data_IF_423891940978
#
_entry.id   IF_423891940978
#
_cell.length_a   1.000
_cell.length_b   1.000
_cell.length_c   1.000
_cell.angle_alpha   90.00
_cell.angle_beta   90.00
_cell.angle_gamma   90.00
#
_symmetry.space_group_name_H-M   'P 1'
#
loop_
_entity.id
_entity.type
_entity.pdbx_description
1 polymer ?
#
# COMPACT_ATOMS: atom_id res chain seq x y z
N UNK A 1 17.48 6.56 -10.42
CA UNK A 1 16.51 7.92 -10.03
C UNK A 1 15.26 7.52 -9.67
N UNK A 2 14.71 8.12 -8.87
CA UNK A 2 12.82 7.96 -8.76
C UNK A 2 12.09 8.16 -9.98
N UNK A 3 11.57 7.54 -10.63
CA UNK A 3 10.65 7.51 -11.56
C UNK A 3 11.35 7.44 -13.03
N UNK A 4 12.27 6.54 -12.54
CA UNK A 4 12.75 6.19 -14.08
C UNK A 4 12.16 4.88 -14.71
N UNK A 5 11.24 3.71 -14.44
CA UNK A 5 10.52 3.35 -14.54
C UNK A 5 9.74 4.16 -15.41
N UNK A 6 8.96 5.27 -15.78
CA UNK A 6 8.26 5.74 -16.18
C UNK A 6 8.94 6.43 -17.64
N UNK A 7 9.77 7.03 -17.03
CA UNK A 7 11.01 7.51 -18.39
C UNK A 7 11.20 6.83 -19.69
N UNK A 8 11.99 5.29 -18.85
CA UNK A 8 12.36 4.62 -19.55
C UNK A 8 10.85 3.88 -20.37
N UNK A 9 9.71 3.52 -20.33
CA UNK A 9 8.74 2.95 -20.83
C UNK A 9 8.16 4.14 -22.31
N UNK A 10 8.32 5.42 -21.29
CA UNK A 10 8.55 6.16 -22.53
C UNK A 10 9.11 6.84 -23.71
N UNK A 11 10.63 6.22 -23.10
CA UNK A 11 11.31 6.22 -24.54
C UNK A 11 11.00 5.25 -25.26
N UNK A 12 10.65 3.81 -25.03
CA UNK A 12 10.14 3.05 -25.16
C UNK A 12 9.04 2.87 -26.26
N UNK A 13 8.00 3.53 -25.82
CA UNK A 13 7.21 3.18 -27.09
C UNK A 13 7.26 4.98 -27.95
N UNK A 14 8.06 5.72 -27.57
CA UNK A 14 8.57 6.57 -28.93
C UNK A 14 9.22 5.72 -29.68
N UNK A 15 10.13 4.70 -29.57
CA UNK A 15 11.01 4.08 -29.87
C UNK A 15 10.15 3.08 -30.93
N UNK A 16 9.38 2.55 -30.11
CA UNK A 16 8.57 1.08 -30.45
C UNK A 16 7.15 1.84 -31.93
N UNK A 17 6.84 3.27 -31.31
CA UNK A 17 6.07 3.88 -32.55
C UNK A 17 6.85 4.85 -33.78
N UNK A 18 7.90 4.57 -33.53
CA UNK A 18 9.20 5.63 -34.78
C UNK A 18 8.69 6.68 -34.29
N UNK A 19 8.59 7.83 -33.40
CA UNK A 19 8.40 9.30 -33.40
C UNK A 19 9.97 9.38 -32.72
N UNK A 20 9.91 11.23 -33.06
CA UNK A 20 11.01 11.60 -32.98
C UNK A 20 10.93 11.80 -31.18
N UNK A 21 12.05 11.94 -30.55
CA UNK A 21 12.39 11.98 -28.98
C UNK A 21 11.90 13.03 -28.91
N UNK A 22 11.60 14.10 -29.19
CA UNK A 22 10.88 15.48 -28.75
C UNK A 22 9.16 15.49 -28.38
N UNK A 23 8.90 14.04 -29.57
CA UNK A 23 7.28 13.91 -29.64
C UNK A 23 5.93 13.88 -28.33
N UNK A 24 6.95 13.53 -27.13
CA UNK A 24 6.32 13.76 -25.62
C UNK A 24 6.67 15.27 -25.03
N UNK A 25 7.86 15.77 -25.24
CA UNK A 25 7.51 16.87 -24.76
C UNK A 25 6.36 18.13 -25.55
N UNK A 26 6.18 17.48 -26.67
CA UNK A 26 4.34 18.37 -27.43
C UNK A 26 3.78 17.87 -26.86
N UNK A 27 3.53 16.37 -26.85
CA UNK A 27 2.12 15.82 -25.74
C UNK A 27 2.08 16.92 -24.54
N UNK A 28 2.87 16.85 -23.95
CA UNK A 28 2.76 17.07 -21.99
C UNK A 28 2.85 18.59 -22.26
N UNK A 29 2.98 19.57 -23.49
CA UNK A 29 3.36 21.28 -23.76
C UNK A 29 4.32 21.36 -22.84
N UNK A 30 5.08 20.78 -22.70
CA UNK A 30 6.40 21.35 -22.27
C UNK A 30 8.02 21.54 -23.16
N UNK A 31 8.71 22.36 -22.57
CA UNK A 31 10.01 22.18 -23.39
C UNK A 31 10.61 20.95 -23.27
N UNK A 32 11.67 20.69 -24.82
CA UNK A 32 12.41 19.60 -25.14
C UNK A 32 13.55 19.56 -23.87
N UNK A 33 13.90 21.28 -23.61
CA UNK A 33 14.79 21.21 -21.99
C UNK A 33 14.00 20.39 -20.99
N UNK A 34 13.30 20.88 -20.25
CA UNK A 34 12.21 20.23 -19.38
C UNK A 34 12.13 18.79 -19.32
N UNK A 35 11.91 18.21 -20.53
CA UNK A 35 12.02 16.77 -20.91
C UNK A 35 13.15 16.09 -20.65
N UNK A 36 14.21 17.05 -21.44
CA UNK A 36 15.59 16.20 -21.05
C UNK A 36 16.16 16.42 -19.39
N UNK A 37 15.94 17.60 -18.71
CA UNK A 37 16.06 17.62 -17.26
C UNK A 37 14.71 16.50 -16.43
N UNK A 38 13.68 15.92 -17.01
CA UNK A 38 13.08 14.96 -16.21
C UNK A 38 14.17 13.63 -16.84
N UNK A 39 13.73 13.54 -17.72
CA UNK A 39 14.33 11.92 -18.41
C UNK A 39 15.94 11.77 -17.83
N UNK A 40 16.56 12.65 -17.76
CA UNK A 40 17.89 12.85 -16.92
C UNK A 40 18.00 12.48 -15.31
N UNK A 41 16.83 12.86 -14.62
CA UNK A 41 16.57 13.26 -12.81
C UNK A 41 17.50 14.47 -12.54
N UNK A 42 17.16 15.26 -13.39
CA UNK A 42 17.83 16.59 -13.04
C UNK A 42 16.18 17.14 -12.34
N UNK A 43 15.40 16.85 -12.78
CA UNK A 43 13.79 17.08 -12.45
C UNK A 43 13.14 15.83 -12.26
N UNK A 44 12.44 15.72 -10.86
CA UNK A 44 11.67 14.28 -10.83
C UNK A 44 10.18 14.47 -11.64
N UNK A 45 10.33 12.89 -12.13
CA UNK A 45 8.87 13.21 -12.99
C UNK A 45 7.46 13.02 -12.39
N UNK A 46 7.50 12.78 -10.61
CA UNK A 46 6.37 12.64 -10.35
C UNK A 46 6.16 14.07 -9.68
N UNK A 47 7.00 15.66 -10.59
CA UNK A 47 6.58 16.86 -9.88
C UNK A 47 5.37 17.19 -10.95
N UNK A 48 5.28 16.04 -12.06
CA UNK A 48 4.24 16.93 -12.91
C UNK A 48 2.80 16.71 -12.42
N UNK A 49 2.19 17.29 -12.90
CA UNK A 49 0.99 17.72 -11.95
C UNK A 49 -0.13 16.44 -12.57
N UNK A 50 -1.41 16.26 -12.39
CA UNK A 50 -2.13 15.23 -12.40
C UNK A 50 -2.71 15.41 -14.24
N UNK A 51 -2.62 16.83 -14.38
CA UNK A 51 -3.39 17.02 -16.13
C UNK A 51 -1.76 16.30 -16.85
N UNK A 52 -0.60 16.44 -17.12
CA UNK A 52 0.48 16.50 -17.78
C UNK A 52 0.70 14.76 -17.43
N UNK A 53 0.08 13.90 -15.88
CA UNK A 53 0.20 12.64 -15.92
C UNK A 53 -0.55 11.91 -16.85
N UNK A 54 -1.85 12.64 -16.96
CA UNK A 54 -3.21 12.27 -17.37
C UNK A 54 -2.74 11.94 -19.46
N UNK A 55 -1.56 13.27 -19.22
CA UNK A 55 -1.64 13.35 -20.95
C UNK A 55 -0.58 11.80 -21.61
N UNK A 56 0.69 11.81 -20.04
CA UNK A 56 1.21 10.65 -20.26
C UNK A 56 0.55 9.07 -20.49
N UNK A 57 -0.53 9.00 -19.75
CA UNK A 57 -1.53 7.72 -19.44
C UNK A 57 -1.70 7.43 -20.80
N UNK A 58 -2.74 8.89 -21.37
CA UNK A 58 -3.45 8.70 -22.79
C UNK A 58 -2.41 8.13 -24.14
N UNK A 59 -0.92 9.10 -23.65
CA UNK A 59 -0.08 8.24 -24.59
C UNK A 59 0.48 7.19 -24.21
N UNK A 60 0.64 6.73 -23.23
CA UNK A 60 1.12 5.28 -23.25
C UNK A 60 -0.19 4.01 -23.28
N UNK A 61 -1.37 4.39 -23.58
CA UNK A 61 -2.46 3.81 -23.57
C UNK A 61 -2.57 2.57 -22.35
N UNK A 62 -2.01 3.51 -21.00
CA UNK A 62 -2.25 3.15 -19.72
C UNK A 62 -3.16 4.10 -18.81
N UNK A 63 -3.77 2.81 -17.83
CA UNK A 63 -4.43 3.61 -17.01
C UNK A 63 -3.68 4.79 -15.87
N UNK A 64 -4.38 6.25 -15.50
CA UNK A 64 -3.31 6.97 -14.35
C UNK A 64 -2.82 6.47 -13.69
N UNK A 65 -3.69 5.38 -12.62
CA UNK A 65 -3.07 4.80 -11.44
C UNK A 65 -1.44 4.20 -11.67
N UNK A 66 -1.17 3.20 -12.96
CA UNK A 66 -0.37 2.65 -13.30
C UNK A 66 1.06 3.66 -13.78
N UNK A 67 0.25 4.90 -14.53
CA UNK A 67 1.78 6.14 -14.51
C UNK A 67 2.11 6.67 -13.05
N UNK A 68 1.17 6.68 -12.21
CA UNK A 68 1.60 7.23 -10.93
C UNK A 68 2.58 6.34 -10.39
N UNK A 69 2.20 4.91 -10.39
CA UNK A 69 3.50 3.74 -10.15
C UNK A 69 4.19 4.15 -10.58
N UNK A 70 4.48 3.91 -12.06
CA UNK A 70 6.01 3.78 -13.08
C UNK A 70 6.53 5.44 -12.77
N UNK A 71 5.92 6.41 -12.25
CA UNK A 71 6.61 7.71 -11.73
C UNK A 71 7.50 8.17 -10.31
N UNK A 72 6.97 6.55 -9.46
CA UNK A 72 7.16 6.34 -8.26
C UNK A 72 6.40 7.38 -7.22
N UNK A 73 5.40 7.81 -7.31
CA UNK A 73 4.35 8.78 -7.16
C UNK A 73 3.80 8.21 -5.08
N UNK A 74 3.65 6.88 -5.53
CA UNK A 74 3.42 6.34 -3.91
C UNK A 74 4.09 5.29 -3.61
N UNK A 75 4.15 5.07 -2.63
CA UNK A 75 5.15 3.71 -1.82
C UNK A 75 3.84 2.89 -1.43
N UNK A 76 4.76 1.33 -1.19
CA UNK A 76 4.23 0.36 -0.63
C UNK A 76 2.57 1.07 0.30
N UNK A 77 3.20 1.44 1.68
CA UNK A 77 2.79 1.80 2.27
C UNK A 77 1.30 2.97 2.69
N UNK A 78 1.31 3.83 1.41
CA UNK A 78 -0.23 4.11 0.56
C UNK A 78 -1.02 3.12 0.15
N UNK A 79 -0.71 2.23 0.35
CA UNK A 79 -1.56 1.19 -0.40
C UNK A 79 -1.81 0.14 0.85
N UNK A 80 -1.17 0.31 2.01
CA UNK A 80 -1.74 -0.20 3.61
C UNK A 80 -2.32 -0.09 4.61
N UNK A 81 -3.41 -0.14 4.64
CA UNK A 81 -4.49 0.86 6.07
C UNK A 81 -3.88 -0.06 6.85
N UNK A 82 -3.36 0.40 7.86
CA UNK A 82 -2.68 0.20 9.41
C UNK A 82 -3.66 0.20 10.26
N UNK A 83 -4.90 -0.80 10.35
CA UNK A 83 -5.26 -1.15 11.74
C UNK A 83 -4.74 -1.20 13.09
N UNK A 84 -5.97 -0.24 13.75
CA UNK A 84 -5.31 -0.21 15.04
C UNK A 84 -5.73 -1.08 15.99
N UNK A 85 -4.70 -1.70 17.00
CA UNK A 85 -4.77 -2.68 18.02
C UNK A 85 -6.79 -2.94 17.79
N UNK A 86 -7.09 -2.34 18.40
CA UNK A 86 -8.20 -2.80 18.36
C UNK A 86 -9.41 -3.43 17.67
N UNK A 87 -9.05 -2.64 16.47
CA UNK A 87 -9.62 -2.75 15.20
C UNK A 87 -9.13 -4.26 14.78
N UNK A 88 -7.70 -5.01 14.90
CA UNK A 88 -7.59 -6.39 14.77
C UNK A 88 -7.88 -7.25 15.42
N UNK A 89 -8.17 -6.71 16.92
CA UNK A 89 -8.74 -7.35 17.80
C UNK A 89 -10.23 -7.72 17.51
N UNK A 90 -10.55 -6.74 17.31
CA UNK A 90 -12.24 -6.85 16.78
C UNK A 90 -12.89 -7.96 15.68
N UNK A 91 -11.76 -7.52 14.14
CA UNK A 91 -11.88 -8.97 13.25
C UNK A 91 -11.80 -9.87 13.13
N UNK A 92 -10.33 -10.04 14.76
CA UNK A 92 -10.40 -11.34 15.45
C UNK A 92 -11.49 -12.29 15.41
N UNK A 93 -12.30 -11.50 16.75
CA UNK A 93 -13.37 -12.21 17.34
C UNK A 93 -14.61 -11.82 15.96
N UNK A 94 -14.86 -11.00 15.19
CA UNK A 94 -15.89 -11.60 13.93
C UNK A 94 -15.47 -12.71 13.33
N UNK A 95 -14.43 -12.79 13.29
CA UNK A 95 -14.03 -14.09 12.31
C UNK A 95 -13.83 -15.48 13.10
N UNK A 96 -13.68 -15.37 14.60
CA UNK A 96 -13.88 -16.36 15.23
C UNK A 96 -15.70 -16.92 15.20
N UNK A 97 -16.50 -16.02 14.65
CA UNK A 97 -18.34 -15.86 14.65
C UNK A 97 -18.44 -16.57 13.07
N UNK A 98 -17.78 -16.86 12.55
CA UNK A 98 -17.88 -17.69 11.34
C UNK A 98 -17.00 -19.00 11.50
N UNK A 99 -16.95 -18.99 12.82
CA UNK A 99 -16.36 -20.80 13.46
C UNK A 99 -18.04 -21.01 14.19
N UNK A 100 -18.70 -22.04 13.38
CA UNK A 100 -19.86 -22.51 14.21
C UNK A 100 -19.61 -23.06 15.91
N UNK A 101 -18.43 -23.74 16.43
CA UNK A 101 -18.49 -23.89 17.39
C UNK A 101 -18.07 -22.72 18.58
N UNK A 102 -17.88 -21.52 17.67
CA UNK A 102 -17.49 -20.59 19.14
C UNK A 102 -18.49 -19.13 18.65
N UNK A 103 -19.11 -19.20 17.55
CA UNK A 103 -20.29 -18.35 17.13
C UNK A 103 -21.27 -17.77 18.33
N UNK A 104 -21.19 -18.97 19.50
CA UNK A 104 -22.47 -18.31 20.25
C UNK A 104 -21.94 -17.87 21.74
N UNK A 105 -20.58 -17.56 21.51
CA UNK A 105 -19.68 -16.87 22.27
C UNK A 105 -19.02 -15.86 22.31
N UNK A 106 -19.14 -14.81 20.76
CA UNK A 106 -18.96 -13.86 20.64
C UNK A 106 -19.71 -12.50 21.82
N UNK A 107 -18.52 -12.01 21.91
CA UNK A 107 -18.86 -10.81 22.98
C UNK A 107 -19.62 -9.42 21.70
N UNK A 108 -20.73 -8.65 22.34
CA UNK A 108 -21.40 -7.98 21.45
C UNK A 108 -20.44 -6.43 21.34
N UNK A 109 -20.74 -5.88 20.14
CA UNK A 109 -19.98 -4.94 20.17
C UNK A 109 -20.03 -3.73 21.12
N UNK A 110 -20.87 -3.54 22.35
CA UNK A 110 -20.86 -2.87 23.09
C UNK A 110 -20.03 -3.20 24.67
N UNK A 111 -20.25 -4.90 24.97
CA UNK A 111 -19.54 -5.72 25.69
C UNK A 111 -18.42 -5.56 25.43
N UNK A 112 -17.79 -6.04 24.18
CA UNK A 112 -16.78 -5.89 23.91
C UNK A 112 -16.01 -3.87 23.50
N UNK A 113 -16.28 -3.19 23.42
CA UNK A 113 -16.22 -2.11 23.84
C UNK A 113 -15.68 -1.42 25.27
N UNK A 114 -16.37 -1.95 26.05
CA UNK A 114 -15.79 -2.08 27.39
C UNK A 114 -15.16 -2.89 28.19
N UNK A 115 -14.58 -4.02 27.46
CA UNK A 115 -13.88 -5.11 27.62
C UNK A 115 -12.47 -4.70 27.91
N UNK A 116 -11.69 -4.60 29.38
CA UNK A 116 -10.01 -4.28 29.02
C UNK A 116 -9.13 -5.10 28.21
N UNK A 117 -8.55 -4.07 27.29
CA UNK A 117 -7.44 -4.55 26.51
C UNK A 117 -6.57 -5.83 26.85
N UNK A 118 -6.35 -6.22 27.89
CA UNK A 118 -5.64 -7.11 28.14
C UNK A 118 -6.36 -8.11 28.58
N UNK A 119 -7.87 -8.64 28.31
CA UNK A 119 -8.92 -9.47 28.31
C UNK A 119 -9.55 -9.68 27.07
N UNK A 120 -9.29 -8.64 26.62
CA UNK A 120 -9.36 -8.48 24.68
C UNK A 120 -8.24 -9.27 24.08
N UNK A 121 -7.20 -9.12 24.20
CA UNK A 121 -6.08 -9.86 23.68
C UNK A 121 -5.61 -11.14 24.03
N UNK A 122 -6.48 -11.52 25.47
CA UNK A 122 -6.38 -12.98 25.78
C UNK A 122 -7.11 -13.70 25.08
N UNK A 123 -8.61 -13.21 24.61
CA UNK A 123 -9.72 -13.86 24.23
C UNK A 123 -9.02 -14.35 22.66
N UNK A 124 -8.46 -13.23 21.61
CA UNK A 124 -7.66 -14.12 20.70
C UNK A 124 -6.71 -14.18 20.23
N UNK A 125 -5.67 -14.10 21.46
CA UNK A 125 -4.70 -15.08 21.76
C UNK A 125 -5.12 -16.51 21.65
N UNK A 126 -5.77 -16.85 22.79
CA UNK A 126 -6.75 -18.21 23.34
C UNK A 126 -7.56 -18.90 21.72
N UNK A 127 -8.07 -18.48 21.21
CA UNK A 127 -8.87 -18.81 19.83
C UNK A 127 -7.53 -18.80 19.42
N UNK A 128 -6.25 -18.06 18.74
CA UNK A 128 -5.62 -17.94 17.25
C UNK A 128 -4.95 -19.97 17.92
N UNK A 129 -4.01 -19.69 19.06
CA UNK A 129 -3.95 -20.80 19.45
C UNK A 129 -4.85 -22.45 19.52
N UNK A 130 -5.63 -22.53 19.77
CA UNK A 130 -6.50 -23.58 19.51
C UNK A 130 -7.29 -23.48 17.96
N UNK A 131 -6.92 -22.22 17.30
CA UNK A 131 -7.09 -22.76 15.90
C UNK A 131 -6.23 -22.89 14.82
N UNK A 132 -5.08 -22.87 15.58
CA UNK A 132 -3.80 -22.77 15.02
C UNK A 132 -3.58 -21.81 13.79
N UNK A 133 -4.56 -20.76 13.64
CA UNK A 133 -4.60 -19.77 12.35
C UNK A 133 -3.63 -18.54 13.58
N UNK A 134 -2.99 -17.91 12.66
CA UNK A 134 -3.01 -16.86 13.39
C UNK A 134 -3.49 -15.61 12.72
N UNK A 135 -4.13 -14.44 13.39
CA UNK A 135 -5.81 -14.17 13.23
C UNK A 135 -4.89 -12.26 13.31
N UNK A 136 -4.10 -12.24 14.46
CA UNK A 136 -3.45 -10.71 14.82
C UNK A 136 -2.66 -10.45 13.89
N UNK A 137 -2.17 -9.58 12.95
CA UNK A 137 -0.30 -9.68 12.01
C UNK A 137 0.46 -9.52 13.18
N UNK A 138 1.27 -10.03 13.31
CA UNK A 138 2.43 -10.00 14.28
C UNK A 138 3.30 -9.09 13.80
N UNK A 139 2.93 -7.77 13.20
CA UNK A 139 3.46 -6.71 13.73
C UNK A 139 4.36 -6.56 15.04
N UNK A 140 5.66 -6.68 15.21
CA UNK A 140 6.06 -7.17 16.16
C UNK A 140 5.19 -6.49 17.54
N UNK A 141 4.99 -6.88 18.63
CA UNK A 141 3.99 -6.03 19.70
C UNK A 141 5.56 -5.80 20.68
N UNK A 142 6.37 -5.77 20.50
CA UNK A 142 7.27 -4.93 21.21
C UNK A 142 6.98 -4.36 22.29
N UNK A 143 6.01 -4.78 23.04
CA UNK A 143 5.60 -4.31 24.43
C UNK A 143 6.89 -3.28 24.78
N UNK A 144 7.49 -2.38 25.33
CA UNK A 144 8.27 -1.63 25.82
C UNK A 144 8.74 -2.30 27.11
N UNK A 145 9.61 -3.62 27.46
CA UNK A 145 9.83 -4.08 28.42
C UNK A 145 9.41 -5.52 28.96
N UNK A 146 9.24 -6.24 27.67
CA UNK A 146 8.55 -7.47 28.17
C UNK A 146 9.84 -8.11 26.81
N UNK A 147 10.52 -9.32 27.37
CA UNK A 147 11.94 -10.01 26.62
C UNK A 147 11.04 -10.97 26.56
N UNK A 148 10.86 -11.60 25.23
CA UNK A 148 10.46 -12.99 24.38
C UNK A 148 11.27 -13.88 25.63
N UNK A 149 10.17 -15.01 26.01
CA UNK A 149 11.03 -16.53 26.34
C UNK A 149 12.29 -16.86 25.81
N UNK A 150 13.22 -17.77 26.01
CA UNK A 150 14.37 -18.07 25.63
C UNK A 150 13.62 -19.44 24.82
N UNK A 151 13.27 -19.67 23.42
CA UNK A 151 13.00 -20.57 22.39
C UNK A 151 13.73 -21.72 22.90
N UNK A 152 13.58 -23.38 23.23
CA UNK A 152 13.61 -24.57 23.66
C UNK A 152 14.40 -24.98 22.40
#
# INVERSE_FOLDING_TARGET
>A
MPGSRLVKMIKKVIIDRGLPDRAIADVMGITVIYWNSLANGNRQIRSLGKEKLQMVAEFLGLPLIQVYNLADFFTPEDFVYKKDLDEQLWLSIEKMGSDPTWAGYIPKPDEWAQTPLSVRMTMVLLYEQLSGRQLLAKAEIELPGVQPPPVA
#
